data_IF_011981281785
#
_entry.id   IF_011981281785
#
_cell.length_a   1.000
_cell.length_b   1.000
_cell.length_c   1.000
_cell.angle_alpha   90.00
_cell.angle_beta   90.00
_cell.angle_gamma   90.00
#
_symmetry.space_group_name_H-M   'P 1'
#
loop_
_entity.id
_entity.type
_entity.pdbx_description
1 polymer ?
#
# COMPACT_ATOMS: atom_id res chain seq x y z
N UNK A 1 -48.24 -33.68 30.00
CA UNK A 1 -46.99 -33.61 29.05
C UNK A 1 -46.54 -31.83 29.25
N UNK A 2 -45.75 -31.44 29.92
CA UNK A 2 -45.84 -29.63 29.46
C UNK A 2 -44.92 -29.85 28.34
N UNK A 3 -44.89 -28.62 27.45
CA UNK A 3 -44.41 -28.04 25.91
C UNK A 3 -43.15 -27.57 26.82
N UNK A 4 -41.96 -28.42 26.54
CA UNK A 4 -40.15 -28.24 26.47
C UNK A 4 -40.56 -26.54 25.52
N UNK A 5 -40.19 -25.42 26.70
CA UNK A 5 -40.05 -24.25 26.01
C UNK A 5 -38.71 -24.29 25.26
N UNK A 6 -39.00 -24.50 23.49
CA UNK A 6 -37.65 -24.45 23.10
C UNK A 6 -37.35 -22.93 23.16
N UNK A 7 -36.19 -22.65 23.67
CA UNK A 7 -35.66 -21.66 24.03
C UNK A 7 -35.42 -21.21 22.83
N UNK A 8 -36.33 -19.55 23.12
CA UNK A 8 -36.08 -18.80 22.56
C UNK A 8 -34.75 -18.23 22.07
N UNK A 9 -34.08 -18.09 20.59
CA UNK A 9 -33.31 -18.07 20.34
C UNK A 9 -33.36 -16.34 20.29
N UNK A 10 -32.73 -15.73 21.46
CA UNK A 10 -32.35 -14.37 22.09
C UNK A 10 -32.25 -13.54 20.61
N UNK A 11 -32.92 -12.69 20.66
CA UNK A 11 -32.41 -11.69 19.18
C UNK A 11 -31.59 -10.99 20.11
N UNK A 12 -30.11 -10.77 19.03
CA UNK A 12 -29.50 -9.63 19.65
C UNK A 12 -29.81 -8.44 20.13
N UNK A 13 -30.00 -7.88 21.06
CA UNK A 13 -30.33 -6.53 21.91
C UNK A 13 -30.41 -5.54 20.54
N UNK A 14 -30.87 -4.48 20.59
CA UNK A 14 -30.95 -3.70 19.24
C UNK A 14 -30.10 -2.86 19.29
N UNK A 15 -29.35 -2.64 20.23
CA UNK A 15 -27.77 -2.19 20.26
C UNK A 15 -26.37 -2.82 19.97
N UNK A 16 -26.72 -4.68 19.95
CA UNK A 16 -25.31 -5.08 19.95
C UNK A 16 -25.88 -5.24 18.29
N UNK A 17 -27.10 -5.31 17.95
CA UNK A 17 -27.27 -5.59 16.52
C UNK A 17 -26.90 -4.24 15.59
N UNK A 18 -26.88 -3.44 15.86
CA UNK A 18 -26.75 -1.75 15.54
C UNK A 18 -24.96 -1.95 15.33
N UNK A 19 -24.29 -2.50 16.73
CA UNK A 19 -23.13 -2.53 16.57
C UNK A 19 -22.05 -3.29 15.28
N UNK A 20 -23.53 -4.77 15.40
CA UNK A 20 -22.57 -5.37 14.63
C UNK A 20 -22.86 -5.08 12.62
N UNK A 21 -23.72 -4.62 12.77
CA UNK A 21 -23.91 -3.78 11.46
C UNK A 21 -23.17 -2.95 11.37
N UNK A 22 -22.86 -1.89 12.26
CA UNK A 22 -22.20 -1.11 11.91
C UNK A 22 -19.98 -1.32 11.57
N UNK A 23 -20.04 -2.33 12.46
CA UNK A 23 -19.04 -3.35 12.20
C UNK A 23 -18.38 -3.76 11.04
N UNK A 24 -19.88 -4.65 10.26
CA UNK A 24 -20.21 -5.15 9.37
C UNK A 24 -19.62 -4.16 8.11
N UNK A 25 -20.16 -3.08 7.80
CA UNK A 25 -20.08 -1.95 6.96
C UNK A 25 -18.69 -1.57 6.81
N UNK A 26 -18.22 -1.59 8.39
CA UNK A 26 -16.39 -1.53 8.03
C UNK A 26 -15.74 -2.31 7.29
N UNK A 27 -15.90 -3.76 8.13
CA UNK A 27 -15.14 -4.88 7.22
C UNK A 27 -15.09 -4.69 6.02
N UNK A 28 -16.66 -4.22 4.98
CA UNK A 28 -16.50 -4.07 4.02
C UNK A 28 -15.93 -3.17 3.17
N UNK A 29 -16.03 -2.10 3.96
CA UNK A 29 -14.99 -1.12 3.11
C UNK A 29 -13.45 -1.69 3.07
N UNK A 30 -13.00 -1.99 4.14
CA UNK A 30 -11.63 -2.67 4.40
C UNK A 30 -11.01 -3.70 3.31
N UNK A 31 -12.00 -4.76 3.05
CA UNK A 31 -12.49 -5.66 1.76
C UNK A 31 -12.27 -4.96 0.71
N UNK A 32 -13.09 -4.06 0.66
CA UNK A 32 -13.01 -3.30 -0.83
C UNK A 32 -11.49 -2.40 -0.99
N UNK A 33 -11.01 -2.17 -0.09
CA UNK A 33 -9.75 -1.52 0.09
C UNK A 33 -8.92 -2.40 -0.33
N UNK A 34 -8.29 -3.34 0.52
CA UNK A 34 -7.41 -4.58 -0.20
C UNK A 34 -7.46 -5.34 -1.33
N UNK A 35 -8.89 -5.56 -1.74
CA UNK A 35 -9.03 -5.79 -3.30
C UNK A 35 -8.60 -4.82 -3.97
N UNK A 36 -8.36 -3.15 -3.99
CA UNK A 36 -8.23 -2.01 -4.90
C UNK A 36 -6.59 -2.32 -4.79
N UNK A 37 -5.93 -2.75 -3.40
CA UNK A 37 -4.66 -2.94 -3.39
C UNK A 37 -4.05 -4.10 -3.78
N UNK A 38 -4.79 -5.52 -4.42
CA UNK A 38 -4.28 -6.16 -5.18
C UNK A 38 -4.61 -6.17 -6.47
N UNK A 39 -4.96 -5.14 -7.55
CA UNK A 39 -4.84 -4.94 -8.82
C UNK A 39 -3.88 -4.75 -8.90
N UNK A 40 -3.56 -5.41 -10.39
CA UNK A 40 -1.76 -4.98 -10.95
C UNK A 40 -1.86 -3.59 -11.72
N UNK A 41 -2.91 -2.58 -11.50
CA UNK A 41 -2.73 -1.56 -12.46
C UNK A 41 -2.26 -0.50 -11.16
N UNK A 42 -2.35 -1.03 -10.14
CA UNK A 42 -2.32 -0.31 -8.99
C UNK A 42 -0.44 0.26 -8.63
N UNK A 43 -0.60 1.71 -8.85
CA UNK A 43 0.80 1.87 -8.64
C UNK A 43 0.81 2.84 -7.51
N UNK A 44 2.16 2.94 -6.87
CA UNK A 44 2.79 3.02 -5.73
C UNK A 44 2.19 4.04 -5.06
N UNK A 45 1.94 5.58 -5.71
CA UNK A 45 1.66 6.57 -5.53
C UNK A 45 0.09 6.41 -5.03
N UNK A 46 -0.40 5.52 -6.09
CA UNK A 46 -2.32 5.29 -5.81
C UNK A 46 -2.19 4.36 -4.26
N UNK A 47 -1.24 3.57 -3.63
CA UNK A 47 -1.28 3.14 -2.71
C UNK A 47 -1.23 4.32 -1.76
N UNK A 48 -0.50 5.28 -1.54
CA UNK A 48 -0.17 6.15 -0.74
C UNK A 48 -1.44 7.10 -0.55
N UNK A 49 -1.83 7.78 -1.76
CA UNK A 49 -3.43 8.25 -1.85
C UNK A 49 -4.57 7.19 -0.92
N UNK A 50 -4.72 6.02 -1.62
CA UNK A 50 -5.50 5.32 -0.47
C UNK A 50 -5.05 4.68 0.96
N UNK A 51 -3.95 5.16 1.43
CA UNK A 51 -3.55 4.81 2.51
C UNK A 51 -3.80 6.40 3.51
N UNK A 52 -3.32 7.63 2.65
CA UNK A 52 -3.99 8.64 2.92
C UNK A 52 -5.33 8.88 3.57
N UNK A 53 -5.88 8.49 2.72
CA UNK A 53 -7.57 8.49 2.65
C UNK A 53 -8.35 7.46 3.90
N UNK A 54 -7.47 6.23 3.93
CA UNK A 54 -8.19 5.16 5.04
C UNK A 54 -7.50 5.46 6.48
N UNK A 55 -6.28 6.40 6.41
CA UNK A 55 -6.01 7.06 7.75
C UNK A 55 -7.02 8.00 7.93
N UNK A 56 -7.86 8.94 7.32
CA UNK A 56 -8.54 9.90 7.61
C UNK A 56 -10.00 9.25 8.12
N UNK A 57 -10.59 8.21 7.71
CA UNK A 57 -11.66 8.05 7.84
C UNK A 57 -11.44 6.87 8.60
N UNK A 58 -10.41 6.34 9.48
CA UNK A 58 -10.14 5.37 10.52
C UNK A 58 -8.96 5.88 10.91
N UNK A 59 -9.09 7.05 11.83
CA UNK A 59 -7.55 7.72 12.69
C UNK A 59 -6.69 6.72 13.49
N UNK A 60 -7.39 5.56 13.60
CA UNK A 60 -6.66 4.83 14.23
C UNK A 60 -5.93 3.67 13.74
N UNK A 61 -5.87 4.13 12.35
CA UNK A 61 -5.01 3.45 11.81
C UNK A 61 -3.77 4.16 11.18
N UNK A 62 -4.17 5.47 11.56
CA UNK A 62 -2.52 6.47 11.21
C UNK A 62 -1.35 6.22 11.43
N UNK A 63 -1.19 5.44 13.10
CA UNK A 63 -0.13 4.61 13.70
C UNK A 63 0.87 3.79 13.03
N UNK A 64 0.06 3.29 11.61
CA UNK A 64 0.41 2.17 11.10
C UNK A 64 0.64 3.11 9.43
N UNK A 65 -0.28 4.19 9.12
CA UNK A 65 -0.43 4.02 7.71
C UNK A 65 0.33 5.76 7.15
N UNK A 66 0.56 6.61 8.41
CA UNK A 66 0.87 7.79 8.29
C UNK A 66 2.52 7.97 7.64
N UNK A 67 3.01 8.97 6.49
CA UNK A 67 3.70 8.85 6.81
C UNK A 67 4.94 9.06 7.92
N UNK A 68 4.71 9.44 8.64
CA UNK A 68 5.21 9.54 10.20
C UNK A 68 5.30 8.37 11.25
N UNK A 69 4.79 7.17 10.28
CA UNK A 69 4.31 6.12 11.12
C UNK A 69 5.80 5.43 11.69
N UNK A 70 5.78 4.94 13.01
CA UNK A 70 6.57 4.47 13.09
C UNK A 70 7.68 2.92 12.76
N UNK A 71 6.37 2.31 11.77
CA UNK A 71 7.42 1.41 10.68
C UNK A 71 7.89 1.58 9.50
N UNK A 72 7.47 3.14 9.60
CA UNK A 72 9.07 3.87 8.51
C UNK A 72 10.07 3.85 8.97
N UNK A 73 11.03 2.61 8.03
CA UNK A 73 12.32 2.88 8.39
C UNK A 73 13.68 3.91 7.93
N UNK A 74 12.49 4.54 7.17
CA UNK A 74 14.10 5.81 6.78
C UNK A 74 12.83 6.80 5.74
N UNK A 75 12.17 7.98 6.55
CA UNK A 75 11.35 8.93 6.20
C UNK A 75 12.25 9.35 5.15
N UNK A 76 13.03 10.21 4.85
CA UNK A 76 13.74 11.14 3.85
C UNK A 76 13.76 9.66 2.30
N UNK A 77 14.13 8.51 2.46
CA UNK A 77 14.01 7.63 1.53
C UNK A 77 12.86 6.89 0.93
N UNK A 78 11.78 6.94 1.74
CA UNK A 78 10.31 6.80 1.18
C UNK A 78 9.59 7.61 0.98
N UNK A 79 9.86 9.27 1.51
CA UNK A 79 9.32 10.16 0.77
C UNK A 79 10.33 11.06 -0.67
N UNK A 80 11.42 10.07 -0.66
CA UNK A 80 11.98 10.43 -2.14
C UNK A 80 11.53 9.69 -3.24
N UNK A 81 11.21 8.26 -2.86
CA UNK A 81 10.59 7.64 -3.93
C UNK A 81 9.09 7.81 -4.19
N UNK A 82 8.75 8.36 -3.12
CA UNK A 82 6.97 8.84 -3.22
C UNK A 82 6.98 10.30 -4.28
N UNK A 83 7.98 11.19 -4.49
CA UNK A 83 8.21 11.79 -5.04
C UNK A 83 9.06 11.67 -6.24
N UNK A 84 9.61 11.04 -6.90
CA UNK A 84 10.40 10.46 -7.56
C UNK A 84 8.93 9.60 -8.53
N UNK A 85 8.26 8.62 -8.04
CA UNK A 85 7.41 7.97 -8.74
C UNK A 85 6.23 8.84 -8.97
N UNK A 86 5.96 10.21 -8.53
CA UNK A 86 5.12 10.95 -8.72
C UNK A 86 5.01 11.70 -9.90
N UNK A 87 6.40 12.03 -10.19
CA UNK A 87 7.26 13.21 -11.61
C UNK A 87 7.30 14.45 -10.33
N UNK A 88 7.88 14.60 -9.23
CA UNK A 88 7.52 15.10 -8.30
C UNK A 88 9.27 15.28 -7.91
N UNK A 89 10.02 15.16 -8.78
CA UNK A 89 11.60 15.43 -8.92
C UNK A 89 12.06 16.86 -8.01
N UNK A 90 11.51 17.83 -8.44
CA UNK A 90 11.90 18.98 -8.41
C UNK A 90 11.64 19.68 -6.96
N UNK A 91 11.12 18.87 -6.09
CA UNK A 91 10.55 19.18 -4.60
C UNK A 91 11.59 17.98 -3.55
N UNK A 92 12.28 17.80 -4.11
CA UNK A 92 13.40 16.77 -3.67
C UNK A 92 14.01 17.36 -2.65
N UNK A 93 14.18 17.24 -1.58
CA UNK A 93 14.90 18.20 -0.39
C UNK A 93 16.36 17.22 -0.67
N UNK A 94 17.48 17.83 -0.29
CA UNK A 94 18.97 17.86 0.25
C UNK A 94 19.35 16.35 0.55
N UNK A 95 18.43 15.81 1.41
CA UNK A 95 18.42 14.57 2.37
C UNK A 95 17.85 13.67 1.52
N UNK A 96 16.79 13.66 1.23
CA UNK A 96 15.83 13.18 0.24
C UNK A 96 16.86 12.75 -0.85
N UNK A 97 17.36 13.46 -1.58
CA UNK A 97 17.98 12.97 -2.98
C UNK A 97 19.62 12.11 -2.46
N UNK A 98 19.70 12.68 -1.47
CA UNK A 98 21.20 11.50 -0.50
C UNK A 98 20.42 10.40 -0.29
N UNK A 99 19.64 9.95 0.24
CA UNK A 99 18.91 8.94 0.79
C UNK A 99 18.69 8.00 -0.69
N UNK A 100 18.07 8.85 -1.71
CA UNK A 100 17.75 8.22 -2.50
C UNK A 100 19.07 7.81 -3.91
N UNK A 101 19.84 8.11 -3.40
CA UNK A 101 21.74 7.86 -4.56
C UNK A 101 21.76 6.63 -4.31
N UNK A 102 21.46 5.86 -3.76
CA UNK A 102 21.04 3.95 -3.07
C UNK A 102 20.80 3.40 -4.01
N UNK A 103 19.77 3.97 -4.66
CA UNK A 103 18.56 3.27 -5.98
C UNK A 103 19.01 3.67 -7.16
N UNK A 104 20.52 4.70 -7.37
CA UNK A 104 21.26 4.72 -8.60
C UNK A 104 21.24 3.41 -9.12
N UNK A 105 21.31 3.00 -10.38
CA UNK A 105 22.29 1.86 -10.64
C UNK A 105 23.00 2.00 -11.00
N UNK A 106 24.28 1.41 -10.51
CA UNK A 106 25.07 1.27 -11.39
C UNK A 106 24.90 0.75 -12.66
N UNK A 107 25.24 1.37 -14.32
CA UNK A 107 25.31 1.10 -15.21
C UNK A 107 26.22 0.00 -15.69
N UNK A 108 25.99 -1.09 -15.26
CA UNK A 108 27.24 -2.61 -15.35
C UNK A 108 26.47 -3.07 -15.93
N UNK A 109 25.93 -2.95 -17.29
CA UNK A 109 26.35 -4.44 -18.09
C UNK A 109 25.59 -3.78 -19.72
N UNK A 110 25.75 -2.81 -20.53
CA UNK A 110 26.05 -2.43 -21.78
C UNK A 110 26.93 -3.24 -22.43
N UNK A 111 27.69 -4.20 -21.61
CA UNK A 111 29.01 -4.42 -22.54
C UNK A 111 28.49 -6.17 -23.10
N UNK A 112 27.63 -6.57 -22.85
CA UNK A 112 27.41 -8.19 -22.78
C UNK A 112 26.34 -8.35 -24.13
N UNK A 113 25.52 -7.45 -24.34
CA UNK A 113 24.58 -7.86 -25.19
C UNK A 113 25.27 -7.24 -26.82
N UNK A 114 26.58 -5.85 -26.83
CA UNK A 114 26.73 -5.87 -28.20
C UNK A 114 27.26 -7.19 -28.45
N UNK A 115 28.19 -7.98 -27.39
CA UNK A 115 29.21 -8.85 -27.90
C UNK A 115 28.41 -10.41 -27.66
N UNK A 116 27.23 -10.34 -27.79
CA UNK A 116 26.33 -11.81 -28.45
C UNK A 116 26.14 -11.30 -29.86
N UNK A 117 25.66 -10.11 -30.54
CA UNK A 117 25.43 -9.62 -31.22
C UNK A 117 26.49 -9.79 -32.34
N UNK A 118 27.50 -9.39 -31.70
CA UNK A 118 28.90 -9.13 -32.79
C UNK A 118 29.41 -10.69 -32.95
N UNK A 119 29.20 -11.59 -32.37
CA UNK A 119 29.19 -13.37 -32.55
C UNK A 119 28.52 -14.06 -33.48
N UNK A 120 27.08 -13.37 -33.42
CA UNK A 120 26.28 -13.97 -34.42
C UNK A 120 26.24 -13.32 -35.70
N UNK A 121 26.96 -11.59 -35.99
CA UNK A 121 27.20 -11.12 -37.45
C UNK A 121 28.11 -11.25 -38.09
N UNK A 122 29.22 -12.37 -37.02
CA UNK A 122 30.72 -12.42 -38.12
C UNK A 122 30.86 -13.79 -38.72
N UNK A 123 30.15 -13.49 -39.99
CA UNK A 123 30.90 -14.42 -40.92
C UNK A 123 31.77 -14.34 -41.79
N UNK A 124 32.62 -14.99 -42.53
CA UNK A 124 33.31 -15.12 -43.64
C UNK A 124 33.45 -14.07 -44.39
#
# INVERSE_FOLDING_TARGET
>A
MRPRRCCLRSDPKPAMYRRIVALFETLKTFNGVCKKLQEESFTITSVRVLFDRVAEMYPVTAVYLSPDANIVHSPAFESAVVKVAGNREVELTEEELKAAEQLKATTATEDATHKYLLLLYRTD
#
